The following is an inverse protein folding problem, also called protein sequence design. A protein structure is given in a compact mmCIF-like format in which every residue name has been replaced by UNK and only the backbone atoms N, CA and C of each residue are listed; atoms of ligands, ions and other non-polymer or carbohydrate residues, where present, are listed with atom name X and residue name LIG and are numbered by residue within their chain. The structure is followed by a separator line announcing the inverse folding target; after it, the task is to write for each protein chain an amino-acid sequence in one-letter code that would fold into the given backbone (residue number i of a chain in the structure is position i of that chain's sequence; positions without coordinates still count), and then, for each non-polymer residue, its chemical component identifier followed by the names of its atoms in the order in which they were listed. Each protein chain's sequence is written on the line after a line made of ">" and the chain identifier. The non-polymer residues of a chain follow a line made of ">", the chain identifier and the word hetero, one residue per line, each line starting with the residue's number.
data_IF_201326811556
#
_entry.id   IF_201326811556
#
_cell.length_a   1.000
_cell.length_b   1.000
_cell.length_c   1.000
_cell.angle_alpha   90.00
_cell.angle_beta   90.00
_cell.angle_gamma   90.00
#
_symmetry.space_group_name_H-M   'P 1'
#
loop_
_entity.id
_entity.type
_entity.pdbx_description
1 polymer ?
#
# COMPACT_ATOMS: atom_id res chain seq x y z
N UNK A 1 -13.78 9.05 17.46
CA UNK A 1 -12.66 8.11 18.39
C UNK A 1 -11.86 7.57 16.61
N UNK A 2 -10.57 7.26 16.81
CA UNK A 2 -10.03 6.85 15.55
C UNK A 2 -10.64 5.68 15.30
N UNK A 3 -11.12 5.42 13.86
CA UNK A 3 -11.40 3.81 13.35
C UNK A 3 -10.49 3.12 12.40
N UNK A 4 -10.24 2.11 12.69
CA UNK A 4 -9.85 1.13 12.02
C UNK A 4 -10.67 0.30 10.87
N UNK A 5 -10.52 0.51 9.63
CA UNK A 5 -10.96 -0.58 8.93
C UNK A 5 -10.26 -0.72 7.98
N UNK A 6 -10.47 -2.43 7.62
CA UNK A 6 -9.93 -3.48 6.94
C UNK A 6 -10.39 -4.33 5.78
N UNK A 7 -9.68 -4.37 4.61
CA UNK A 7 -10.27 -4.84 3.55
C UNK A 7 -9.10 -5.60 2.73
N UNK A 8 -9.51 -6.43 2.03
CA UNK A 8 -8.74 -7.80 1.64
C UNK A 8 -7.32 -7.24 0.38
N UNK A 9 -8.43 -6.17 -0.54
CA UNK A 9 -7.73 -5.47 -1.21
C UNK A 9 -7.71 -6.12 -3.11
N UNK A 10 -8.23 -7.14 -2.92
CA UNK A 10 -8.37 -7.82 -4.28
C UNK A 10 -9.08 -7.20 -5.39
N UNK A 11 -10.62 -6.25 -4.82
CA UNK A 11 -11.18 -6.45 -5.73
C UNK A 11 -11.53 -4.72 -4.77
N UNK A 12 -12.07 -3.75 -5.78
CA UNK A 12 -12.17 -2.38 -5.32
C UNK A 12 -13.27 -2.58 -4.19
N UNK A 13 -12.63 -1.64 -2.98
CA UNK A 13 -13.39 -1.98 -1.22
C UNK A 13 -15.23 -1.27 -1.56
N UNK A 14 -15.62 -1.04 -0.74
CA UNK A 14 -17.03 -1.04 0.08
C UNK A 14 -16.13 0.79 0.05
N UNK A 15 -17.26 2.07 -0.15
CA UNK A 15 -16.85 2.99 0.01
C UNK A 15 -17.18 3.20 1.56
N UNK A 16 -17.27 2.43 2.44
CA UNK A 16 -17.75 2.88 3.78
C UNK A 16 -16.18 2.71 4.45
N UNK A 17 -15.33 1.68 3.36
CA UNK A 17 -14.08 2.18 4.19
C UNK A 17 -13.04 3.09 4.32
N UNK A 18 -13.53 4.23 3.48
CA UNK A 18 -12.35 5.08 3.20
C UNK A 18 -13.36 6.33 5.15
N UNK A 19 -14.33 6.04 5.82
CA UNK A 19 -14.69 6.59 7.01
C UNK A 19 -13.67 5.98 7.83
N UNK A 20 -12.54 5.26 8.00
CA UNK A 20 -12.23 4.97 8.90
C UNK A 20 -10.50 6.17 8.91
N UNK A 21 -10.00 6.22 10.16
CA UNK A 21 -9.04 7.07 9.69
C UNK A 21 -7.83 6.47 9.48
N UNK A 22 -7.88 4.94 9.62
CA UNK A 22 -6.59 4.00 9.03
C UNK A 22 -7.13 3.10 8.00
N UNK A 23 -7.23 2.76 7.12
CA UNK A 23 -7.33 1.28 6.35
C UNK A 23 -6.05 0.31 6.48
N UNK A 24 -6.46 -0.65 6.86
CA UNK A 24 -5.80 -1.79 6.74
C UNK A 24 -6.00 -2.72 5.41
N UNK A 25 -5.19 -2.38 4.77
CA UNK A 25 -5.54 -3.96 3.08
C UNK A 25 -3.82 -4.88 2.97
N UNK A 26 -4.62 -6.24 2.53
CA UNK A 26 -3.74 -7.06 2.29
C UNK A 26 -2.90 -7.49 1.10
N UNK A 27 -3.76 -8.29 0.55
CA UNK A 27 -3.62 -8.82 -1.29
C UNK A 27 -2.22 -8.94 -2.03
N UNK A 28 -1.82 -7.68 -1.72
CA UNK A 28 -0.51 -7.44 -2.68
C UNK A 28 0.78 -7.82 -2.65
N UNK A 29 0.91 -8.35 -0.75
CA UNK A 29 2.18 -8.55 0.14
C UNK A 29 3.19 -7.81 -0.54
N UNK A 30 3.51 -6.43 0.01
CA UNK A 30 4.38 -5.97 -0.97
C UNK A 30 5.58 -5.95 -0.12
N UNK A 31 6.56 -6.17 -1.32
CA UNK A 31 7.79 -6.31 -1.56
C UNK A 31 8.99 -5.27 -2.26
N UNK A 32 9.79 -5.06 -1.36
CA UNK A 32 11.22 -4.09 -1.83
C UNK A 32 12.43 -5.16 -2.16
N UNK A 33 12.95 -4.45 -3.62
CA UNK A 33 13.98 -5.06 -4.01
C UNK A 33 15.31 -4.33 -3.74
N UNK A 34 15.97 -4.40 -2.45
CA UNK A 34 17.30 -4.18 -2.12
C UNK A 34 18.47 -4.17 -3.18
N UNK A 35 19.13 -3.38 -3.90
CA UNK A 35 20.49 -3.61 -4.17
C UNK A 35 21.25 -2.76 -3.93
N UNK A 36 22.57 -3.79 -3.89
CA UNK A 36 23.94 -2.73 -3.38
C UNK A 36 24.82 -2.35 -4.59
N UNK A 37 26.29 -1.66 -4.14
CA UNK A 37 26.79 -0.84 -5.38
C UNK A 37 27.76 -1.94 -5.65
N UNK A 38 27.25 -2.96 -5.73
CA UNK A 38 28.22 -3.90 -6.38
C UNK A 38 27.75 -5.08 -7.46
N UNK A 39 26.18 -5.06 -7.38
CA UNK A 39 25.44 -5.68 -7.78
C UNK A 39 24.39 -6.97 -7.46
N UNK A 40 24.58 -7.39 -5.96
CA UNK A 40 23.96 -7.83 -4.85
C UNK A 40 22.90 -7.51 -4.99
N UNK A 41 21.55 -8.06 -4.79
CA UNK A 41 20.65 -7.45 -4.29
C UNK A 41 19.68 -8.82 -3.33
N UNK A 42 18.85 -8.18 -2.88
CA UNK A 42 17.68 -9.08 -1.87
C UNK A 42 16.61 -8.51 -2.24
N UNK A 43 15.45 -9.57 -1.77
CA UNK A 43 14.48 -9.01 -1.82
C UNK A 43 13.38 -9.28 -0.39
N UNK A 44 12.90 -8.23 -0.03
CA UNK A 44 12.40 -7.53 1.62
C UNK A 44 11.24 -7.60 1.39
N UNK A 45 10.52 -8.60 2.73
CA UNK A 45 9.04 -7.84 3.02
C UNK A 45 8.61 -6.56 3.43
N UNK A 46 7.84 -5.75 3.02
CA UNK A 46 7.55 -4.49 3.51
C UNK A 46 6.25 -4.20 3.55
N UNK A 47 5.93 -3.52 4.45
CA UNK A 47 5.20 -2.30 4.77
C UNK A 47 4.61 -1.04 3.88
N UNK A 48 3.78 -0.87 3.08
CA UNK A 48 3.14 0.26 2.52
C UNK A 48 2.74 1.52 3.50
N UNK A 49 3.07 2.51 3.83
CA UNK A 49 2.07 3.55 4.63
C UNK A 49 2.17 5.17 3.59
N UNK A 50 0.98 5.28 3.85
CA UNK A 50 0.42 6.69 2.96
C UNK A 50 -0.70 7.16 2.95
N UNK A 51 -0.99 8.75 2.87
CA UNK A 51 -2.34 8.90 2.60
C UNK A 51 -3.29 8.68 1.86
N UNK A 52 -4.32 8.40 1.46
CA UNK A 52 -5.15 7.65 0.13
C UNK A 52 -5.59 9.12 -0.31
N UNK A 53 -5.36 8.96 -1.89
CA UNK A 53 -5.82 9.90 -2.55
C UNK A 53 -7.52 9.50 -2.67
N UNK A 54 -8.13 10.34 -2.49
CA UNK A 54 -9.42 9.69 -1.98
C UNK A 54 -10.24 9.89 -4.05
N UNK A 55 -9.78 10.98 -4.89
CA UNK A 55 -10.21 10.72 -5.99
C UNK A 55 -10.20 9.71 -6.99
N UNK A 56 -8.94 8.58 -6.36
CA UNK A 56 -8.80 7.69 -6.93
C UNK A 56 -10.25 6.44 -6.66
N UNK A 57 -10.07 6.58 -5.31
CA UNK A 57 -11.43 5.70 -5.41
C UNK A 57 -12.81 6.03 -5.54
N UNK A 58 -12.89 7.25 -6.13
CA UNK A 58 -14.31 7.64 -6.53
C UNK A 58 -14.66 6.65 -8.02
N UNK A 59 -13.87 6.69 -8.82
CA UNK A 59 -13.97 5.56 -10.11
C UNK A 59 -15.03 4.60 -9.86
N UNK A 60 -14.76 4.03 -8.51
CA UNK A 60 -15.39 2.76 -8.59
C UNK A 60 -17.14 3.20 -7.34
N UNK A 61 -17.32 4.18 -7.72
CA UNK A 61 -18.99 5.04 -7.03
C UNK A 61 -18.26 5.61 -5.63
N UNK A 62 -17.34 5.75 -5.06
CA UNK A 62 -16.85 5.89 -3.76
C UNK A 62 -17.65 8.24 -3.66
N UNK A 63 -18.03 8.55 -2.72
CA UNK A 63 -18.64 9.64 -2.30
C UNK A 63 -17.37 10.31 -2.11
N UNK A 64 -17.41 11.94 -2.95
CA UNK A 64 -16.57 13.00 -2.25
C UNK A 64 -16.37 13.01 -0.80
N UNK A 65 -15.52 12.93 -0.55
CA UNK A 65 -15.46 13.33 1.54
C UNK A 65 -15.69 14.70 1.45
N UNK A 66 -16.74 14.83 2.40
CA UNK A 66 -17.28 16.26 2.50
C UNK A 66 -15.98 16.50 3.60
N UNK A 67 -14.41 17.42 2.98
CA UNK A 67 -13.91 18.16 4.00
C UNK A 67 -12.72 17.59 4.92
N UNK A 68 -12.86 16.02 5.21
CA UNK A 68 -12.11 15.85 6.55
C UNK A 68 -10.97 15.32 5.38
N UNK A 69 -10.02 15.28 6.36
CA UNK A 69 -8.49 14.65 6.10
C UNK A 69 -8.58 13.29 5.56
N UNK A 70 -7.71 12.96 4.67
CA UNK A 70 -7.84 11.63 3.91
C UNK A 70 -7.08 10.54 4.91
N UNK A 71 -7.68 9.23 4.65
CA UNK A 71 -7.05 8.23 5.80
C UNK A 71 -5.98 7.81 5.27
N UNK A 72 -4.71 7.19 6.59
CA UNK A 72 -4.16 6.48 5.69
C UNK A 72 -4.35 4.71 5.48
N UNK A 73 -3.46 5.03 4.37
CA UNK A 73 -3.59 3.34 3.79
C UNK A 73 -2.61 2.61 4.43
N UNK A 74 -2.63 1.79 5.21
CA UNK A 74 -1.05 1.00 5.14
C UNK A 74 -1.38 -0.85 4.49
N UNK A 75 -0.81 -0.78 3.65
CA UNK A 75 -1.00 -1.97 2.78
C UNK A 75 0.11 -3.45 3.54
N UNK A 76 -0.09 -4.21 4.21
CA UNK A 76 0.35 -5.01 4.87
C UNK A 76 1.09 -6.63 4.01
N UNK A 77 2.56 -6.65 4.29
CA UNK A 77 3.55 -7.86 3.61
C UNK A 77 2.51 -9.22 4.12
N UNK A 78 3.07 -10.28 3.21
CA UNK A 78 2.77 -11.43 3.79
C UNK A 78 3.09 -11.90 5.14
N UNK A 79 2.21 -12.23 6.03
CA UNK A 79 2.71 -12.48 7.10
C UNK A 79 3.76 -13.82 7.23
N UNK A 80 3.90 -14.75 6.23
CA UNK A 80 4.50 -16.11 5.87
C UNK A 80 5.21 -15.96 4.72
N UNK A 81 6.41 -16.96 4.40
CA UNK A 81 7.51 -17.16 3.32
C UNK A 81 6.88 -17.79 2.23
N UNK A 82 5.64 -18.59 1.94
CA UNK A 82 5.33 -19.34 1.46
C UNK A 82 4.23 -18.47 0.35
N UNK A 83 3.89 -17.38 0.98
CA UNK A 83 2.99 -16.29 -0.11
C UNK A 83 4.09 -15.19 -1.20
N UNK A 84 4.28 -15.73 -2.63
CA UNK A 84 4.68 -14.77 -3.28
C UNK A 84 3.73 -13.37 -2.98
N UNK A 85 4.73 -12.43 -3.45
CA UNK A 85 4.37 -10.47 -3.19
C UNK A 85 4.98 -9.67 -4.46
N UNK A 86 3.85 -8.41 -4.35
CA UNK A 86 4.21 -7.73 -5.49
C UNK A 86 5.74 -6.94 -5.31
N UNK A 87 6.53 -6.87 -6.16
CA UNK A 87 7.63 -5.58 -6.35
C UNK A 87 7.68 -4.23 -6.20
N UNK A 88 7.31 -3.29 -5.44
CA UNK A 88 6.68 -2.26 -5.32
C UNK A 88 7.41 -1.29 -6.26
N UNK A 89 9.03 -1.63 -6.24
CA UNK A 89 10.17 -0.71 -6.45
C UNK A 89 10.74 -1.12 -7.73
N UNK A 90 10.07 -2.34 -8.86
CA UNK A 90 11.22 -2.77 -9.63
C UNK A 90 10.27 -2.43 -10.95
N UNK A 91 10.61 -1.93 -12.16
CA UNK A 91 9.80 -0.95 -13.18
C UNK A 91 9.40 -2.17 -14.17
N UNK A 92 8.34 -2.39 -14.70
CA UNK A 92 7.50 -2.86 -15.25
C UNK A 92 6.37 -3.72 -14.34
N UNK A 93 6.77 -3.81 -13.24
CA UNK A 93 5.89 -5.04 -12.28
C UNK A 93 4.65 -3.56 -11.74
N UNK A 94 3.54 -4.05 -11.46
CA UNK A 94 2.59 -3.29 -10.91
C UNK A 94 1.79 -4.33 -9.83
N UNK A 95 0.69 -2.88 -8.79
CA UNK A 95 -0.20 -3.76 -7.99
C UNK A 95 -1.05 -4.66 -8.65
N UNK A 96 -2.03 -5.52 -8.26
CA UNK A 96 -2.59 -6.02 -8.71
C UNK A 96 -4.56 -5.69 -8.39
N UNK A 97 -4.39 -5.29 -7.45
CA UNK A 97 -5.69 -4.36 -6.66
C UNK A 97 -5.75 -3.41 -7.84
N UNK A 98 -6.64 -3.29 -7.90
CA UNK A 98 -7.65 -2.14 -9.16
C UNK A 98 -7.29 -1.18 -8.89
N UNK A 99 -7.19 -0.27 -7.69
CA UNK A 99 -7.11 0.69 -7.04
C UNK A 99 -5.62 1.27 -6.70
N UNK A 100 -4.44 0.44 -6.60
CA UNK A 100 -3.17 0.92 -6.37
C UNK A 100 -2.41 0.62 -8.21
N UNK A 101 -1.49 1.97 -8.43
CA UNK A 101 -1.25 2.61 -7.18
C UNK A 101 -1.61 4.09 -7.04
N UNK A 102 -2.96 4.18 -7.77
CA UNK A 102 -3.77 5.82 -7.88
C UNK A 102 -4.15 5.99 -6.85
N UNK A 103 -4.45 5.57 -5.95
CA UNK A 103 -4.87 5.08 -4.62
C UNK A 103 -4.28 5.52 -3.76
N UNK A 104 -2.56 5.57 -4.12
CA UNK A 104 -1.28 5.50 -3.01
C UNK A 104 -0.38 6.59 -3.80
N UNK A 105 -0.12 7.61 -4.44
CA UNK A 105 0.41 8.55 -5.23
C UNK A 105 1.89 8.72 -4.11
N UNK A 106 1.76 8.64 -2.86
CA UNK A 106 2.93 8.48 -2.23
C UNK A 106 2.78 8.19 -0.71
N UNK A 107 3.68 7.10 -0.59
CA UNK A 107 3.82 6.50 0.50
C UNK A 107 5.38 5.88 0.74
N UNK A 108 5.35 5.38 1.96
CA UNK A 108 6.58 5.03 2.49
C UNK A 108 6.98 3.56 2.55
N UNK A 109 7.79 2.99 2.29
CA UNK A 109 8.41 1.64 2.51
C UNK A 109 8.84 1.49 3.79
N UNK A 110 8.71 0.66 4.77
CA UNK A 110 8.90 0.21 5.68
C UNK A 110 9.28 -1.10 5.90
N UNK A 111 10.49 -2.05 6.32
CA UNK A 111 10.62 -3.29 6.53
C UNK A 111 9.82 -3.75 7.93
N UNK A 112 10.16 -4.76 7.66
CA UNK A 112 9.54 -5.63 9.32
C UNK A 112 9.78 -5.35 10.60
N UNK A 113 11.55 -5.09 10.27
CA UNK A 113 12.02 -4.56 11.87
C UNK A 113 11.43 -2.95 11.97
N UNK A 114 10.68 -2.44 11.11
CA UNK A 114 10.28 -0.73 11.30
C UNK A 114 11.49 0.37 10.85
N UNK A 115 12.43 -0.87 10.00
CA UNK A 115 13.05 0.35 9.43
C UNK A 115 12.80 1.15 8.18
N UNK A 116 12.52 2.74 8.13
CA UNK A 116 12.07 2.90 6.85
C UNK A 116 12.87 3.65 6.24
N UNK A 117 12.30 3.05 4.75
CA UNK A 117 13.56 3.04 3.29
C UNK A 117 12.74 4.45 2.58
N UNK A 118 12.12 5.32 3.08
CA UNK A 118 11.69 6.66 2.54
C UNK A 118 10.18 6.14 1.24
N UNK A 119 9.83 6.75 0.22
CA UNK A 119 8.82 6.59 -1.05
C UNK A 119 9.38 5.41 -1.46
N UNK A 120 8.44 4.75 -1.48
CA UNK A 120 8.38 2.92 -2.18
C UNK A 120 8.90 2.86 -3.96
N UNK A 121 8.53 4.31 -4.41
CA UNK A 121 8.90 4.36 -5.79
C UNK A 121 10.50 4.70 -5.79
N UNK A 122 10.96 5.25 -4.83
CA UNK A 122 12.61 5.48 -5.12
C UNK A 122 13.89 4.55 -4.35
N UNK A 123 13.04 3.50 -3.67
CA UNK A 123 14.00 2.36 -2.78
C UNK A 123 14.81 1.44 -3.82
#
# INVERSE_FOLDING_TARGET
>A
GAGVAVGNGHTWPDPDLLDGDVICTGHEHPQVRLEDAVGGSRVERAWLRGEVDPAAFAEGGGNERDGSDPPELVVFPAFNERSGGTWVNVKGQSFLAPYLPAALPAADAYLLDGTRLGDYRAV
#
